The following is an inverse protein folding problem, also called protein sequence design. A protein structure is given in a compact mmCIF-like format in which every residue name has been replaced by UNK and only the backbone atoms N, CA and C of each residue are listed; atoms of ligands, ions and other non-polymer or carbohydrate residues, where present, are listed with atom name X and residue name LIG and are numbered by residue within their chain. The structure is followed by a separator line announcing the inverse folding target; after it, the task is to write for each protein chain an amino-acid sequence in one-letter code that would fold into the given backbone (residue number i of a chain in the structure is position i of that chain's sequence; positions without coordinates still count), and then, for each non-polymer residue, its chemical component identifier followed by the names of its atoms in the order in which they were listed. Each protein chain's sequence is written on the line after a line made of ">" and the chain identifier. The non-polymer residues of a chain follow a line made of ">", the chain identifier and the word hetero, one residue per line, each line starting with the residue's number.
data_IF_714741717464
#
_entry.id   IF_714741717464
#
_cell.length_a   1.000
_cell.length_b   1.000
_cell.length_c   1.000
_cell.angle_alpha   90.00
_cell.angle_beta   90.00
_cell.angle_gamma   90.00
#
_symmetry.space_group_name_H-M   'P 1'
#
loop_
_entity.id
_entity.type
_entity.pdbx_description
1 polymer ?
#
# COMPACT_ATOMS: atom_id res chain seq x y z
N UNK A 1 17.45 -10.42 10.38
CA UNK A 1 17.24 -9.36 10.11
C UNK A 1 16.09 -8.89 9.05
N UNK A 2 15.53 -7.83 8.96
CA UNK A 2 14.99 -7.09 7.63
C UNK A 2 16.16 -6.39 7.38
N UNK A 3 16.46 -6.09 5.57
CA UNK A 3 17.10 -4.83 5.06
C UNK A 3 15.94 -3.55 5.29
N UNK A 4 16.88 -2.95 5.32
CA UNK A 4 15.68 -1.13 5.22
C UNK A 4 16.31 -0.52 3.98
N UNK A 5 15.69 0.36 3.51
CA UNK A 5 16.24 1.38 2.43
C UNK A 5 15.53 2.78 3.38
N UNK A 6 15.83 4.17 3.02
CA UNK A 6 14.78 5.13 3.00
C UNK A 6 14.34 5.53 1.65
N UNK A 7 13.46 5.89 1.33
CA UNK A 7 13.28 6.41 -0.34
C UNK A 7 11.65 7.79 -0.22
N UNK A 8 11.79 8.80 -0.44
CA UNK A 8 10.97 9.56 -0.99
C UNK A 8 10.24 9.25 -1.91
N UNK A 9 8.92 8.85 -1.50
CA UNK A 9 7.86 8.62 -2.47
C UNK A 9 7.17 9.52 -2.94
N UNK A 10 7.48 10.98 -2.87
CA UNK A 10 7.16 12.39 -3.33
C UNK A 10 8.13 12.65 -4.46
N UNK A 11 9.18 11.90 -4.46
CA UNK A 11 10.13 12.31 -5.56
C UNK A 11 9.59 10.78 -6.44
N UNK A 12 9.46 11.44 -7.94
CA UNK A 12 9.69 10.23 -8.91
C UNK A 12 10.26 9.14 -9.39
N UNK A 13 11.64 9.55 -8.29
CA UNK A 13 12.83 8.65 -8.83
C UNK A 13 12.60 7.61 -7.42
N UNK A 14 12.32 8.46 -6.25
CA UNK A 14 12.07 7.50 -5.37
C UNK A 14 10.56 6.38 -6.22
N UNK A 15 9.93 6.81 -6.20
CA UNK A 15 8.70 5.86 -6.83
C UNK A 15 9.21 4.54 -7.79
N UNK A 16 9.86 5.17 -9.02
CA UNK A 16 10.94 4.35 -9.60
C UNK A 16 11.89 3.41 -8.96
N UNK A 17 12.41 3.31 -7.68
CA UNK A 17 13.25 2.78 -7.03
C UNK A 17 12.35 1.73 -6.52
N UNK A 18 11.61 2.39 -5.76
CA UNK A 18 10.54 1.27 -5.52
C UNK A 18 9.79 0.04 -6.17
N UNK A 19 9.69 0.94 -7.80
CA UNK A 19 9.02 -0.27 -9.03
C UNK A 19 9.68 -1.18 -9.27
N UNK A 20 11.43 -1.19 -9.31
CA UNK A 20 12.46 -1.58 -9.27
C UNK A 20 12.47 -3.15 -8.32
N UNK A 21 12.32 -2.80 -7.51
CA UNK A 21 12.18 -3.51 -6.52
C UNK A 21 11.28 -4.54 -6.84
N UNK A 22 9.77 -4.02 -6.57
CA UNK A 22 8.97 -4.91 -7.12
C UNK A 22 8.64 -5.49 -8.14
N UNK A 23 9.92 -5.39 -9.29
CA UNK A 23 10.04 -6.71 -10.53
C UNK A 23 10.57 -7.35 -9.95
N UNK A 24 11.22 -7.71 -8.88
CA UNK A 24 11.56 -8.72 -8.56
C UNK A 24 11.19 -9.56 -7.14
N UNK A 25 9.54 -8.42 -6.49
CA UNK A 25 9.38 -9.43 -5.47
C UNK A 25 8.53 -10.29 -5.49
N UNK A 26 7.77 -10.85 -4.77
CA UNK A 26 6.65 -12.06 -4.28
C UNK A 26 5.50 -11.29 -3.84
N UNK A 27 6.40 -10.29 -3.01
CA UNK A 27 4.70 -9.45 -2.26
C UNK A 27 5.03 -8.01 -1.96
N UNK A 28 4.20 -7.11 -1.98
CA UNK A 28 4.19 -5.67 -1.39
C UNK A 28 2.67 -5.69 0.17
N UNK A 29 3.24 -5.11 0.87
CA UNK A 29 2.22 -4.60 2.16
C UNK A 29 2.50 -3.45 2.22
N UNK A 30 1.15 -2.59 2.28
CA UNK A 30 0.93 -1.45 2.68
C UNK A 30 -0.20 -1.01 3.38
N UNK A 31 -0.25 -0.07 4.75
CA UNK A 31 -1.11 -0.08 5.02
C UNK A 31 -1.56 1.68 5.19
N UNK A 32 -1.61 2.43 3.66
CA UNK A 32 -1.97 3.79 3.63
C UNK A 32 -3.71 3.40 3.42
N UNK A 33 -3.94 4.75 3.39
CA UNK A 33 -5.67 4.82 2.74
C UNK A 33 -5.52 4.58 1.94
N UNK A 34 -7.13 4.40 1.49
CA UNK A 34 -7.66 4.28 0.07
C UNK A 34 -7.03 4.95 -0.85
N UNK A 35 -6.25 4.71 -1.96
CA UNK A 35 -6.02 5.97 -3.25
C UNK A 35 -4.87 6.77 -2.42
N UNK A 36 -4.37 6.40 -1.71
CA UNK A 36 -2.86 7.06 -1.58
C UNK A 36 -1.72 6.53 -2.10
N UNK A 37 -1.26 4.76 -2.55
CA UNK A 37 -0.83 4.05 -3.18
C UNK A 37 -0.89 4.26 -4.66
N UNK A 38 -2.19 4.32 -5.03
CA UNK A 38 -2.67 4.87 -6.71
C UNK A 38 -1.72 6.75 -6.57
N UNK A 39 -2.29 7.50 -5.67
CA UNK A 39 -1.70 9.03 -6.01
C UNK A 39 -0.47 8.98 -5.99
N UNK A 40 0.43 8.11 -5.15
CA UNK A 40 2.13 7.69 -5.06
C UNK A 40 2.36 7.37 -6.37
N UNK A 41 1.58 6.68 -7.27
CA UNK A 41 2.02 5.81 -8.04
C UNK A 41 2.57 4.50 -8.42
N UNK A 42 2.12 3.95 -6.97
CA UNK A 42 2.53 2.34 -6.49
C UNK A 42 1.38 1.66 -6.35
N UNK A 43 0.38 1.76 -7.03
CA UNK A 43 -1.31 1.62 -6.77
C UNK A 43 -1.75 0.22 -7.43
N UNK A 44 -2.03 -0.81 -7.22
CA UNK A 44 -1.90 -2.42 -7.79
C UNK A 44 -2.13 -2.45 -9.23
N UNK A 45 -2.85 -1.44 -10.01
CA UNK A 45 -2.75 -1.47 -11.05
C UNK A 45 -1.30 -1.32 -12.16
N UNK A 46 -0.55 -0.28 -11.84
CA UNK A 46 0.71 -0.03 -11.97
C UNK A 46 1.94 -1.25 -11.38
N UNK A 47 1.77 -1.84 -10.51
CA UNK A 47 2.37 -2.40 -9.68
C UNK A 47 2.33 -3.98 -10.38
N UNK A 48 1.07 -4.50 -10.42
CA UNK A 48 0.71 -5.46 -11.53
C UNK A 48 0.81 -5.38 -13.07
N UNK A 49 0.87 -4.44 -13.28
CA UNK A 49 0.95 -4.53 -14.59
C UNK A 49 2.76 -4.46 -14.97
N UNK A 50 3.46 -4.14 -13.77
CA UNK A 50 4.79 -3.96 -14.12
C UNK A 50 5.15 -5.65 -13.74
N UNK A 51 4.85 -6.30 -12.29
CA UNK A 51 5.15 -7.87 -12.26
C UNK A 51 3.39 -8.59 -11.92
N UNK A 52 3.11 -9.39 -12.63
CA UNK A 52 1.87 -9.64 -12.58
C UNK A 52 1.97 -11.10 -11.72
N UNK A 53 3.12 -11.35 -11.38
CA UNK A 53 3.12 -12.65 -10.60
C UNK A 53 3.08 -11.79 -8.49
N UNK A 54 2.83 -10.83 -8.92
CA UNK A 54 2.88 -9.57 -6.99
C UNK A 54 1.97 -10.17 -6.62
N UNK A 55 1.87 -10.79 -5.43
CA UNK A 55 0.88 -10.49 -3.99
C UNK A 55 0.64 -9.47 -4.04
N UNK A 56 -0.52 -8.23 -3.80
CA UNK A 56 -0.20 -6.81 -3.62
C UNK A 56 -1.45 -6.95 -2.41
N UNK A 57 -0.61 -6.75 -0.99
CA UNK A 57 -1.51 -7.12 0.55
C UNK A 57 -1.85 -5.45 0.86
N UNK A 58 -3.37 -4.98 1.11
CA UNK A 58 -3.19 -4.10 1.32
C UNK A 58 -4.40 -3.72 2.81
N UNK A 59 -3.31 -3.31 3.82
CA UNK A 59 -3.76 -3.62 5.48
C UNK A 59 -4.78 -2.16 5.74
N UNK A 60 -5.62 -2.12 5.47
CA UNK A 60 -6.80 -0.83 6.45
C UNK A 60 -7.99 -1.39 7.03
N UNK A 61 -7.88 -0.65 8.44
CA UNK A 61 -9.05 -0.75 9.13
C UNK A 61 -10.65 -0.71 8.91
N UNK A 62 -10.78 -0.27 7.62
CA UNK A 62 -12.42 0.16 7.18
C UNK A 62 -12.46 -0.66 5.82
N UNK A 63 -11.78 -1.55 5.29
CA UNK A 63 -11.58 -1.92 3.59
C UNK A 63 -10.69 -1.03 3.09
N UNK A 64 -11.22 -1.48 1.61
CA UNK A 64 -11.01 -0.20 0.88
C UNK A 64 -12.32 0.25 0.00
N UNK A 65 -13.17 0.09 0.42
CA UNK A 65 -14.23 0.18 0.14
C UNK A 65 -15.63 0.72 1.20
N UNK A 66 -16.92 1.64 0.95
CA UNK A 66 -17.57 1.91 1.55
C UNK A 66 -17.40 2.97 2.63
N UNK A 67 -18.49 3.81 3.72
CA UNK A 67 -18.49 4.98 4.34
C UNK A 67 -17.09 5.07 4.60
N UNK A 68 -16.18 4.16 5.42
CA UNK A 68 -15.85 4.59 6.62
C UNK A 68 -14.46 4.56 5.89
N UNK A 69 -14.15 4.09 5.30
CA UNK A 69 -12.93 3.19 3.88
C UNK A 69 -11.98 4.83 4.05
N UNK A 70 -12.47 5.79 4.13
CA UNK A 70 -11.45 6.95 3.81
C UNK A 70 -11.40 7.62 5.61
N UNK A 71 -12.19 7.07 6.12
CA UNK A 71 -12.27 7.48 7.98
C UNK A 71 -10.65 7.08 8.41
N UNK A 72 -9.78 7.86 9.09
CA UNK A 72 -8.83 7.65 10.75
C UNK A 72 -9.60 6.67 11.33
N UNK A 73 -8.57 5.45 11.47
CA UNK A 73 -9.40 4.34 12.93
C UNK A 73 -8.01 4.39 13.11
N UNK A 74 -7.69 3.88 14.47
CA UNK A 74 -6.92 3.48 15.40
C UNK A 74 -7.35 2.50 15.83
N UNK A 75 -6.81 1.26 16.11
CA UNK A 75 -7.19 -0.25 17.05
C UNK A 75 -8.33 0.09 18.03
N UNK A 76 -8.26 0.75 18.34
CA UNK A 76 -9.83 1.34 19.60
C UNK A 76 -11.05 1.40 18.41
N UNK A 77 -10.78 2.17 17.56
CA UNK A 77 -11.99 2.23 16.61
C UNK A 77 -12.90 1.27 16.17
N UNK A 78 -11.80 -0.04 15.62
CA UNK A 78 -11.73 -1.09 14.92
C UNK A 78 -12.50 -2.05 16.01
N UNK A 79 -12.21 -1.79 17.39
CA UNK A 79 -12.71 -3.14 18.02
C UNK A 79 -14.22 -2.54 19.21
N UNK A 80 -14.63 -1.33 19.25
CA UNK A 80 -15.68 -0.81 19.48
C UNK A 80 -16.81 -0.61 18.66
N UNK A 81 -16.65 -1.41 17.16
CA UNK A 81 -17.28 -1.44 16.04
C UNK A 81 -17.71 -2.73 15.99
N UNK A 82 -16.47 -3.62 15.53
CA UNK A 82 -16.68 -5.38 15.44
C UNK A 82 -17.65 -6.11 16.87
N UNK A 83 -17.81 -5.45 17.87
CA UNK A 83 -18.50 -6.16 18.84
C UNK A 83 -18.00 -7.05 20.00
#
# INVERSE_FOLDING_TARGET
>A
GRRSIAVDLKNPEGVETVLELIDSADALIEGFRPGVMERLGLGPDVCLSRNPKLVYGRMTGWGQDGPYASAAGHDINYIALGG
#
